data_IF_337082211014
#
_entry.id   IF_337082211014
#
_cell.length_a   1.000
_cell.length_b   1.000
_cell.length_c   1.000
_cell.angle_alpha   90.00
_cell.angle_beta   90.00
_cell.angle_gamma   90.00
#
_symmetry.space_group_name_H-M   'P 1'
#
loop_
_entity.id
_entity.type
_entity.pdbx_description
1 polymer ?
#
# COMPACT_ATOMS: atom_id res chain seq x y z
N UNK A 1 -33.75 38.53 -17.64
CA UNK A 1 -33.68 37.17 -18.32
C UNK A 1 -33.16 36.16 -16.86
N UNK A 2 -33.90 35.30 -16.53
CA UNK A 2 -33.45 34.10 -15.23
C UNK A 2 -33.23 32.93 -16.32
N UNK A 3 -31.88 32.40 -15.71
CA UNK A 3 -31.75 31.29 -16.45
C UNK A 3 -32.65 30.41 -15.54
N UNK A 4 -33.33 28.93 -16.19
CA UNK A 4 -34.01 27.92 -15.14
C UNK A 4 -33.03 27.21 -15.06
N UNK A 5 -32.65 26.59 -13.60
CA UNK A 5 -31.80 25.77 -13.57
C UNK A 5 -32.85 24.25 -14.13
N UNK A 6 -32.23 23.36 -14.48
CA UNK A 6 -32.84 22.01 -14.81
C UNK A 6 -32.50 20.96 -13.82
N UNK A 7 -33.23 20.59 -12.81
CA UNK A 7 -32.72 19.16 -11.83
C UNK A 7 -32.57 18.45 -12.30
N UNK A 8 -31.66 17.35 -12.27
CA UNK A 8 -30.72 16.10 -12.44
C UNK A 8 -32.00 15.16 -11.66
N UNK A 9 -32.44 14.08 -12.48
CA UNK A 9 -33.22 13.30 -11.35
C UNK A 9 -32.11 12.05 -10.91
N UNK A 10 -31.49 12.33 -9.50
CA UNK A 10 -30.58 11.71 -8.74
C UNK A 10 -30.78 9.70 -9.00
N UNK A 11 -29.67 9.56 -10.02
CA UNK A 11 -29.79 7.81 -10.24
C UNK A 11 -29.84 6.82 -8.80
N UNK A 12 -30.34 6.75 -7.98
CA UNK A 12 -30.99 5.96 -6.93
C UNK A 12 -30.15 3.92 -7.60
N UNK A 13 -29.09 3.91 -7.16
CA UNK A 13 -28.60 2.74 -7.40
C UNK A 13 -29.56 1.31 -7.34
N UNK A 14 -30.61 1.43 -6.93
CA UNK A 14 -31.85 0.72 -7.27
C UNK A 14 -31.86 0.33 -8.28
N UNK A 15 -31.97 1.54 -9.25
CA UNK A 15 -32.23 1.66 -10.55
C UNK A 15 -31.65 0.56 -11.78
N UNK A 16 -30.06 1.00 -11.34
CA UNK A 16 -28.72 -0.12 -11.61
C UNK A 16 -28.88 -1.23 -11.86
N UNK A 17 -29.16 -1.66 -10.39
CA UNK A 17 -28.98 -3.05 -9.95
C UNK A 17 -30.53 -4.19 -10.76
N UNK A 18 -31.06 -3.32 -11.10
CA UNK A 18 -32.49 -4.01 -12.17
C UNK A 18 -32.07 -3.77 -13.36
N UNK A 19 -31.29 -3.76 -14.25
CA UNK A 19 -30.81 -3.79 -15.43
C UNK A 19 -30.04 -5.37 -15.66
N UNK A 20 -29.54 -6.05 -14.41
CA UNK A 20 -28.53 -7.22 -14.63
C UNK A 20 -29.36 -8.63 -14.04
N UNK A 21 -30.35 -8.92 -15.10
CA UNK A 21 -31.03 -10.06 -15.35
C UNK A 21 -31.25 -10.95 -16.53
N UNK A 22 -30.13 -11.82 -17.13
CA UNK A 22 -30.31 -12.66 -18.29
C UNK A 22 -28.64 -12.95 -18.22
N UNK A 23 -28.07 -14.30 -17.64
CA UNK A 23 -28.58 -15.79 -18.02
C UNK A 23 -28.01 -16.80 -16.80
N UNK A 24 -28.76 -17.50 -16.40
CA UNK A 24 -27.94 -18.68 -15.32
C UNK A 24 -27.57 -20.12 -16.57
N UNK A 25 -26.61 -20.55 -15.94
CA UNK A 25 -26.32 -22.15 -16.47
C UNK A 25 -25.07 -22.75 -15.63
N UNK A 26 -25.14 -23.52 -14.77
CA UNK A 26 -23.98 -24.60 -14.85
C UNK A 26 -22.64 -24.26 -14.01
N UNK A 27 -22.53 -25.01 -13.30
CA UNK A 27 -22.79 -26.52 -12.81
C UNK A 27 -22.02 -26.81 -11.42
N UNK A 28 -22.23 -27.21 -10.52
CA UNK A 28 -21.95 -27.47 -9.58
C UNK A 28 -21.42 -28.70 -9.12
N UNK A 29 -19.72 -28.64 -9.13
CA UNK A 29 -19.34 -29.81 -8.72
C UNK A 29 -17.87 -30.13 -7.75
N UNK A 30 -18.73 -31.03 -6.57
CA UNK A 30 -17.66 -30.87 -5.42
C UNK A 30 -16.25 -31.94 -5.64
N UNK A 31 -15.93 -31.34 -4.82
CA UNK A 31 -13.61 -32.06 -4.52
C UNK A 31 -13.77 -32.05 -3.11
N UNK A 32 -14.69 -33.02 -2.73
CA UNK A 32 -14.19 -33.98 -1.60
C UNK A 32 -13.98 -35.54 -2.11
N UNK A 33 -12.66 -35.49 -2.14
CA UNK A 33 -12.00 -36.99 -2.69
C UNK A 33 -11.81 -37.60 -1.24
N UNK A 34 -11.85 -39.01 -1.16
CA UNK A 34 -11.57 -39.72 -0.17
C UNK A 34 -9.96 -39.99 0.42
N UNK A 35 -9.41 -40.00 1.43
CA UNK A 35 -8.60 -40.78 2.26
C UNK A 35 -8.39 -41.77 1.62
N UNK A 36 -7.53 -42.46 0.82
CA UNK A 36 -6.63 -43.76 0.52
C UNK A 36 -5.98 -44.14 1.57
N UNK A 37 -5.97 -45.63 2.43
CA UNK A 37 -5.19 -45.49 3.43
C UNK A 37 -4.06 -46.71 2.96
N UNK A 38 -2.92 -47.18 3.34
CA UNK A 38 -2.40 -48.43 3.70
C UNK A 38 -1.67 -49.03 2.69
N UNK A 39 -0.77 -48.97 2.13
CA UNK A 39 0.01 -50.42 2.19
C UNK A 39 1.28 -50.70 2.66
N UNK A 40 1.62 -51.59 3.02
CA UNK A 40 3.01 -51.97 3.68
C UNK A 40 4.19 -51.75 3.18
N UNK A 41 5.17 -51.02 3.70
CA UNK A 41 6.90 -52.05 3.04
C UNK A 41 7.39 -52.19 4.78
N UNK A 42 7.34 -53.20 5.03
CA UNK A 42 8.29 -54.05 5.95
C UNK A 42 9.40 -54.18 5.51
N UNK A 43 10.79 -53.98 6.39
CA UNK A 43 11.95 -54.81 6.67
C UNK A 43 12.96 -54.07 5.57
N UNK A 44 13.78 -53.20 5.82
CA UNK A 44 15.13 -53.40 5.88
C UNK A 44 15.85 -52.58 6.99
N UNK A 45 15.98 -52.85 8.44
CA UNK A 45 17.17 -51.80 9.05
C UNK A 45 18.58 -52.74 8.10
N UNK A 46 19.36 -51.81 7.69
CA UNK A 46 20.68 -51.91 7.16
C UNK A 46 21.54 -51.37 8.10
N UNK A 47 22.16 -51.26 9.45
CA UNK A 47 23.10 -50.58 9.72
C UNK A 47 24.30 -50.87 9.42
N UNK A 48 25.08 -50.35 8.51
CA UNK A 48 26.07 -49.97 8.00
C UNK A 48 27.60 -49.33 8.93
N UNK A 49 28.15 -49.18 9.07
CA UNK A 49 29.26 -48.01 9.91
C UNK A 49 29.64 -47.13 8.82
N UNK A 50 29.32 -46.39 8.18
CA UNK A 50 30.17 -45.24 8.03
C UNK A 50 29.69 -43.99 7.96
N UNK A 51 29.87 -43.34 9.08
CA UNK A 51 29.77 -42.09 9.56
C UNK A 51 30.24 -41.23 8.59
N UNK A 52 29.75 -40.40 7.60
CA UNK A 52 29.83 -39.17 7.54
C UNK A 52 30.07 -38.18 8.08
N UNK A 53 31.14 -37.34 8.10
CA UNK A 53 31.30 -36.54 8.95
C UNK A 53 30.21 -35.22 8.67
N UNK A 54 29.37 -34.69 9.35
CA UNK A 54 28.50 -33.51 8.70
C UNK A 54 29.21 -32.39 8.57
N UNK A 55 28.65 -32.45 7.24
CA UNK A 55 29.32 -31.15 5.95
C UNK A 55 28.42 -29.90 7.23
N UNK A 56 28.83 -28.94 7.69
CA UNK A 56 28.57 -27.84 7.90
C UNK A 56 28.48 -27.02 6.82
N UNK A 57 26.90 -26.91 6.57
CA UNK A 57 26.28 -25.80 6.06
C UNK A 57 26.53 -24.82 6.54
N UNK A 58 27.60 -23.21 5.96
CA UNK A 58 27.53 -21.91 6.78
C UNK A 58 26.17 -21.55 6.60
N UNK A 59 25.90 -21.37 7.94
CA UNK A 59 24.52 -20.41 7.79
C UNK A 59 24.62 -19.28 6.83
N UNK A 60 23.74 -18.88 6.40
CA UNK A 60 23.29 -17.59 5.55
C UNK A 60 23.51 -16.61 6.94
N UNK A 61 24.59 -15.49 6.33
CA UNK A 61 24.36 -14.20 7.01
C UNK A 61 23.19 -13.57 7.37
N UNK A 62 22.76 -12.87 7.79
CA UNK A 62 21.70 -11.92 7.65
C UNK A 62 22.00 -10.90 7.18
N UNK A 63 21.81 -10.99 5.90
CA UNK A 63 21.76 -9.66 5.23
C UNK A 63 21.80 -8.35 6.12
N UNK A 64 23.40 -8.02 6.08
CA UNK A 64 23.25 -6.47 7.27
C UNK A 64 21.96 -5.48 6.04
N UNK A 65 21.20 -4.86 7.05
CA UNK A 65 20.32 -4.18 6.54
C UNK A 65 20.74 -2.93 6.93
N UNK A 66 21.31 -2.18 5.64
CA UNK A 66 21.84 -0.94 6.16
C UNK A 66 20.79 0.11 6.65
N UNK A 67 20.81 -0.13 7.86
CA UNK A 67 19.66 1.26 8.63
C UNK A 67 20.09 2.18 7.99
N UNK A 68 18.86 2.98 7.45
CA UNK A 68 18.56 4.33 7.11
C UNK A 68 18.80 5.07 8.27
N UNK A 69 19.56 5.64 8.41
CA UNK A 69 19.69 7.39 9.16
C UNK A 69 18.43 7.62 9.66
N UNK A 70 18.45 8.03 10.89
CA UNK A 70 16.86 8.54 11.13
C UNK A 70 16.63 9.98 11.15
N UNK A 71 18.31 10.94 10.68
CA UNK A 71 17.39 12.19 10.29
C UNK A 71 16.83 12.16 8.97
N UNK A 72 17.34 11.07 7.76
CA UNK A 72 16.80 11.17 6.72
C UNK A 72 15.50 10.56 6.52
N UNK A 73 15.13 9.57 7.46
CA UNK A 73 13.95 9.44 7.97
C UNK A 73 12.66 10.50 8.36
N UNK A 74 13.61 11.55 9.13
CA UNK A 74 12.58 12.34 9.82
C UNK A 74 12.26 12.97 8.13
N UNK A 75 13.20 13.36 7.69
CA UNK A 75 13.09 14.27 6.30
C UNK A 75 11.93 14.24 5.31
N UNK A 76 11.62 12.74 5.12
CA UNK A 76 11.24 11.77 4.77
C UNK A 76 9.74 11.93 5.18
N UNK A 77 9.73 11.73 6.13
CA UNK A 77 7.88 11.26 6.91
C UNK A 77 7.38 12.68 6.82
N UNK A 78 8.50 14.02 7.28
CA UNK A 78 8.21 15.58 7.27
C UNK A 78 7.26 15.71 5.66
N UNK A 79 8.24 15.55 4.57
CA UNK A 79 7.87 15.54 3.43
C UNK A 79 6.63 14.91 3.12
N UNK A 80 6.75 13.76 3.74
CA UNK A 80 5.37 12.91 3.50
C UNK A 80 3.87 13.41 4.08
N UNK A 81 4.15 14.23 4.92
CA UNK A 81 2.89 14.44 5.70
C UNK A 81 2.68 15.60 5.06
N UNK A 82 3.72 16.53 4.69
CA UNK A 82 2.93 17.94 4.02
C UNK A 82 2.54 17.20 2.53
N UNK A 83 2.61 16.42 1.90
CA UNK A 83 2.61 15.92 0.19
C UNK A 83 0.84 15.30 0.67
N UNK A 84 1.05 14.56 1.70
CA UNK A 84 -0.32 13.51 1.80
C UNK A 84 -1.31 14.32 2.65
N UNK A 85 -0.90 15.45 3.43
CA UNK A 85 -1.88 16.24 4.27
C UNK A 85 -2.02 15.38 5.53
N UNK A 86 -1.28 14.67 6.31
CA UNK A 86 -1.54 13.52 7.23
C UNK A 86 -0.26 13.68 8.10
N UNK A 87 -0.97 14.40 9.17
CA UNK A 87 0.46 15.07 10.16
C UNK A 87 1.17 13.97 11.05
N UNK A 88 0.57 12.58 10.99
CA UNK A 88 0.82 11.35 11.87
C UNK A 88 0.80 10.01 11.02
N UNK A 89 2.31 10.11 10.40
CA UNK A 89 2.49 9.13 9.73
C UNK A 89 3.59 7.77 9.95
N UNK A 90 2.99 6.45 10.12
CA UNK A 90 4.03 5.66 10.57
C UNK A 90 5.27 5.43 10.27
N UNK A 91 6.40 5.80 11.01
CA UNK A 91 7.54 5.53 10.80
C UNK A 91 7.79 3.99 10.40
N UNK A 92 7.52 2.87 10.64
CA UNK A 92 7.81 1.75 10.41
C UNK A 92 7.62 1.19 8.35
N UNK A 93 5.97 1.97 8.16
CA UNK A 93 5.43 2.03 6.73
C UNK A 93 6.46 3.18 6.39
N UNK A 94 6.75 4.59 6.63
CA UNK A 94 7.63 5.33 6.06
C UNK A 94 9.49 4.88 5.68
N UNK A 95 9.92 3.65 6.78
CA UNK A 95 11.00 3.38 6.28
C UNK A 95 11.39 2.58 4.93
N UNK A 96 9.90 1.55 5.14
CA UNK A 96 9.90 0.63 3.26
C UNK A 96 9.49 1.68 2.40
N UNK A 97 9.08 2.57 2.45
CA UNK A 97 8.67 3.60 0.91
C UNK A 97 9.79 4.22 1.13
N UNK A 98 10.75 4.35 1.90
CA UNK A 98 11.89 5.54 1.91
C UNK A 98 12.89 4.11 1.23
N UNK A 99 13.47 3.17 1.34
CA UNK A 99 13.91 2.00 1.30
C UNK A 99 13.54 1.53 -0.37
N UNK A 100 12.12 1.65 -0.81
CA UNK A 100 11.79 1.38 -1.75
C UNK A 100 12.43 2.29 -2.79
N UNK A 101 11.99 3.69 -2.44
CA UNK A 101 12.66 4.83 -3.33
C UNK A 101 14.13 5.06 -3.70
N UNK A 102 15.11 4.10 -2.53
CA UNK A 102 16.90 4.22 -2.93
C UNK A 102 17.04 2.84 -3.41
N UNK A 103 15.80 2.13 -4.31
CA UNK A 103 16.19 1.07 -5.17
C UNK A 103 17.03 1.25 -6.38
N UNK A 104 16.39 2.47 -7.16
CA UNK A 104 16.98 3.04 -8.17
C UNK A 104 17.50 4.50 -8.63
N UNK A 105 18.23 4.52 -9.50
CA UNK A 105 19.13 5.71 -9.50
C UNK A 105 18.24 6.93 -9.75
N UNK A 106 17.84 6.67 -10.55
CA UNK A 106 16.80 8.07 -11.29
C UNK A 106 15.51 8.38 -9.61
N UNK A 107 15.23 7.78 -9.15
CA UNK A 107 14.00 7.41 -8.04
C UNK A 107 15.29 8.72 -6.24
N UNK A 108 16.34 7.89 -6.79
CA UNK A 108 17.22 8.48 -5.61
C UNK A 108 17.64 9.82 -6.20
N UNK A 109 17.92 10.15 -7.06
CA UNK A 109 18.44 11.33 -7.82
C UNK A 109 17.15 12.32 -7.51
N UNK A 110 15.86 11.89 -8.32
CA UNK A 110 14.51 12.72 -8.28
C UNK A 110 14.07 13.39 -6.55
N UNK A 111 14.12 12.28 -6.14
CA UNK A 111 14.27 12.45 -4.23
C UNK A 111 14.87 13.61 -3.76
N UNK A 112 16.10 13.25 -4.09
CA UNK A 112 16.92 14.37 -3.58
C UNK A 112 17.31 16.16 -4.57
N UNK A 113 16.21 15.98 -5.44
CA UNK A 113 16.03 17.31 -6.32
C UNK A 113 14.87 17.98 -5.65
N UNK A 114 14.31 16.64 -4.81
CA UNK A 114 12.44 17.23 -4.22
C UNK A 114 13.28 18.29 -3.03
N UNK A 115 13.94 17.66 -1.93
CA UNK A 115 14.55 17.72 -1.07
C UNK A 115 14.90 19.10 -1.26
N UNK A 116 16.32 19.15 -2.04
CA UNK A 116 17.15 20.59 -2.14
C UNK A 116 15.85 21.85 -2.76
N UNK A 117 14.77 21.56 -3.65
CA UNK A 117 14.21 22.38 -4.53
C UNK A 117 12.75 23.04 -3.10
N UNK A 118 12.64 21.77 -2.25
CA UNK A 118 11.32 21.95 -1.12
C UNK A 118 12.47 22.60 -0.40
N UNK A 119 13.80 22.59 -0.12
CA UNK A 119 14.72 23.83 1.17
C UNK A 119 14.92 22.84 2.35
N UNK A 120 14.74 21.48 2.46
CA UNK A 120 14.65 20.48 3.44
C UNK A 120 16.67 20.78 3.67
N UNK A 121 17.45 21.20 3.07
CA UNK A 121 18.93 20.98 2.86
C UNK A 121 19.16 22.42 3.47
N UNK A 122 18.51 23.37 3.38
CA UNK A 122 18.71 24.29 4.23
C UNK A 122 18.44 24.88 5.61
N UNK A 123 18.01 23.87 6.43
CA UNK A 123 17.49 23.64 7.95
C UNK A 123 15.75 24.77 7.85
N UNK A 124 15.43 24.70 6.89
CA UNK A 124 13.87 25.33 6.37
C UNK A 124 13.45 24.28 5.92
N UNK A 125 12.82 23.56 6.49
CA UNK A 125 11.47 22.71 6.36
C UNK A 125 10.17 23.46 6.36
N UNK A 126 9.42 23.51 4.82
CA UNK A 126 8.23 23.77 4.24
C UNK A 126 6.76 24.09 5.54
N UNK A 127 6.41 24.60 5.91
CA UNK A 127 5.38 24.22 6.59
C UNK A 127 3.84 24.24 6.26
N UNK A 128 3.96 24.06 4.59
CA UNK A 128 2.17 23.77 4.32
C UNK A 128 2.89 23.20 2.63
N UNK A 129 1.77 22.34 1.75
CA UNK A 129 2.16 22.47 0.74
C UNK A 129 1.59 23.94 -0.36
N UNK A 130 1.07 24.47 -0.15
CA UNK A 130 0.84 25.43 -0.91
C UNK A 130 2.38 26.53 -1.04
N UNK A 131 3.35 26.23 -0.06
CA UNK A 131 4.52 27.05 -0.33
C UNK A 131 5.48 25.93 -0.86
N UNK A 132 5.14 24.73 -1.15
CA UNK A 132 5.73 24.27 -2.28
C UNK A 132 5.02 24.85 -3.87
N UNK A 133 3.97 24.57 -3.58
CA UNK A 133 3.73 24.90 -4.99
C UNK A 133 3.58 26.17 -5.60
N UNK A 134 3.81 27.83 -4.52
CA UNK A 134 4.40 29.15 -4.52
C UNK A 134 5.44 28.93 -5.37
N UNK A 135 6.64 28.06 -5.47
CA UNK A 135 7.78 27.35 -5.58
C UNK A 135 7.72 26.98 -6.73
N UNK A 136 6.72 26.89 -7.69
CA UNK A 136 6.33 25.73 -8.70
C UNK A 136 7.45 24.44 -8.57
N UNK A 137 8.09 23.99 -7.63
CA UNK A 137 8.80 22.47 -7.80
C UNK A 137 7.81 21.36 -8.02
N UNK A 138 6.87 21.40 -8.62
CA UNK A 138 6.43 20.47 -9.23
C UNK A 138 6.24 20.88 -10.77
N UNK A 139 6.68 21.99 -10.97
CA UNK A 139 6.98 22.37 -13.01
C UNK A 139 7.98 21.69 -13.37
N UNK A 140 8.63 20.74 -12.60
CA UNK A 140 9.59 19.49 -13.12
C UNK A 140 8.92 18.29 -12.94
N UNK A 141 8.83 17.65 -14.41
CA UNK A 141 8.44 16.60 -14.34
C UNK A 141 9.03 15.56 -13.41
N UNK A 142 10.45 15.57 -13.29
CA UNK A 142 10.79 14.16 -12.86
C UNK A 142 10.48 14.76 -11.16
N UNK A 143 10.63 15.54 -10.77
CA UNK A 143 9.78 16.10 -9.14
C UNK A 143 8.74 15.58 -9.05
N UNK A 144 7.92 15.85 -9.69
CA UNK A 144 6.16 15.76 -9.65
C UNK A 144 5.64 14.05 -9.66
N UNK A 145 6.65 13.55 -10.56
CA UNK A 145 6.22 11.71 -10.70
C UNK A 145 6.69 11.38 -9.35
N UNK A 146 8.12 11.37 -8.78
CA UNK A 146 8.58 11.26 -7.38
C UNK A 146 7.35 11.34 -6.39
N UNK A 147 6.76 12.83 -6.31
CA UNK A 147 6.07 13.25 -5.24
C UNK A 147 4.85 12.46 -5.15
N UNK A 148 4.30 12.54 -6.44
CA UNK A 148 3.21 11.46 -6.93
C UNK A 148 3.08 10.02 -6.51
N UNK A 149 4.47 9.54 -7.05
CA UNK A 149 4.77 8.38 -6.36
C UNK A 149 4.82 8.07 -4.84
N UNK A 150 5.04 9.02 -4.02
CA UNK A 150 4.95 8.96 -2.36
C UNK A 150 3.73 8.96 -2.33
N UNK A 151 3.21 9.49 -2.53
CA UNK A 151 1.55 9.79 -2.80
C UNK A 151 0.95 8.43 -2.72
N UNK A 152 1.20 8.14 -3.92
CA UNK A 152 0.38 6.81 -3.82
C UNK A 152 0.95 5.74 -3.35
N UNK A 153 2.24 5.48 -3.33
CA UNK A 153 2.57 4.54 -1.79
C UNK A 153 1.68 4.55 -0.48
N UNK A 154 1.86 5.63 -0.25
CA UNK A 154 0.62 5.82 1.24
C UNK A 154 -0.32 5.89 1.17
N UNK A 155 -1.51 6.27 -0.01
CA UNK A 155 -3.11 5.90 -0.14
C UNK A 155 -2.89 4.15 -0.53
N UNK A 156 -2.09 4.10 -1.38
CA UNK A 156 -2.50 2.10 -1.42
C UNK A 156 -1.66 1.52 -0.64
N UNK A 157 -1.30 1.97 0.05
CA UNK A 157 -0.13 0.45 0.86
C UNK A 157 1.10 0.10 -0.44
N UNK A 158 1.00 0.07 -1.28
CA UNK A 158 1.76 -0.46 -2.29
C UNK A 158 3.35 0.44 -2.54
N UNK A 159 4.55 -0.70 -2.55
CA UNK A 159 5.45 0.02 -2.97
C UNK A 159 6.26 -0.99 -3.98
N UNK A 160 7.52 -0.31 -4.43
CA UNK A 160 8.58 -1.41 -5.55
C UNK A 160 9.46 -2.13 -4.42
N UNK A 161 9.65 -3.88 -4.26
CA UNK A 161 10.38 -4.19 -3.67
C UNK A 161 12.15 -3.91 -4.46
N UNK A 162 13.64 -4.94 -3.92
CA UNK A 162 14.48 -4.62 -4.61
C UNK A 162 14.58 -5.46 -5.88
N UNK A 163 13.70 -6.68 -6.05
CA UNK A 163 13.50 -7.30 -7.46
C UNK A 163 12.83 -6.53 -8.64
N UNK A 164 12.12 -5.15 -7.88
CA UNK A 164 11.53 -4.64 -8.87
C UNK A 164 9.94 -4.66 -9.08
N UNK A 165 9.53 -5.62 -7.93
CA UNK A 165 8.38 -6.30 -7.60
C UNK A 165 7.01 -5.85 -6.83
N UNK A 166 5.39 -5.21 -7.15
CA UNK A 166 4.86 -4.46 -6.31
C UNK A 166 4.95 -5.77 -5.21
N UNK A 167 4.91 -4.79 -4.06
CA UNK A 167 4.78 -5.41 -2.42
C UNK A 167 3.94 -4.83 -1.79
N UNK A 168 3.06 -4.95 -0.94
CA UNK A 168 1.90 -4.29 -0.15
C UNK A 168 2.99 -4.37 1.76
N UNK A 169 3.23 -3.11 1.85
CA UNK A 169 3.67 -2.37 3.20
C UNK A 169 2.06 -2.19 4.32
N UNK A 170 1.49 -2.14 3.89
CA UNK A 170 0.19 -2.15 5.04
C UNK A 170 -0.95 -2.03 3.89
N UNK A 171 -2.30 -3.15 4.07
CA UNK A 171 -3.32 -2.90 3.53
C UNK A 171 -4.64 -2.16 4.02
N UNK A 172 -4.38 -2.67 5.55
CA UNK A 172 -5.89 -1.86 6.54
C UNK A 172 -5.51 -0.15 6.58
N UNK A 173 -4.37 -0.07 6.93
CA UNK A 173 -3.77 0.95 6.99
C UNK A 173 -3.55 2.52 6.26
N UNK A 174 -3.78 1.86 5.17
CA UNK A 174 -3.55 2.87 3.78
C UNK A 174 -3.98 4.17 3.93
N UNK A 175 -3.72 5.20 3.46
CA UNK A 175 -4.70 6.15 3.87
C UNK A 175 -5.93 6.59 2.74
N UNK A 176 -5.82 5.35 1.77
CA UNK A 176 -7.35 5.64 0.88
C UNK A 176 -8.43 4.72 1.70
N UNK A 177 -8.14 3.83 2.75
CA UNK A 177 -9.44 3.35 3.84
C UNK A 177 -9.47 4.49 4.91
N UNK A 178 -8.35 5.53 5.24
CA UNK A 178 -9.06 6.67 6.31
C UNK A 178 -9.70 7.54 5.65
N UNK A 179 -9.60 8.46 4.24
CA UNK A 179 -10.05 8.95 3.92
C UNK A 179 -11.58 9.00 3.47
N UNK A 180 -11.74 7.06 2.78
CA UNK A 180 -13.25 7.20 2.38
C UNK A 180 -13.86 6.57 3.76
N UNK A 181 -14.32 7.69 4.47
CA UNK A 181 -15.54 7.15 5.71
C UNK A 181 -16.45 6.64 5.54
N UNK A 182 -17.29 6.03 4.16
CA UNK A 182 -18.19 5.20 3.83
C UNK A 182 -18.20 3.92 3.61
N UNK A 183 -16.88 3.79 3.56
CA UNK A 183 -16.37 2.06 3.46
C UNK A 183 -15.41 1.42 3.94
N UNK A 184 -15.47 0.39 3.98
CA UNK A 184 -13.98 -0.26 5.35
C UNK A 184 -13.02 -0.99 3.53
N UNK A 185 -12.18 -1.71 4.09
CA UNK A 185 -10.99 -2.32 3.28
C UNK A 185 -11.71 -3.80 3.73
N UNK A 186 -11.97 -4.36 2.00
CA UNK A 186 -12.12 -5.56 2.28
C UNK A 186 -11.43 -6.79 3.10
N UNK A 187 -12.27 -7.77 3.61
CA UNK A 187 -11.85 -8.81 4.89
C UNK A 187 -11.90 -7.78 6.10
N UNK A 188 -11.89 -6.39 6.50
CA UNK A 188 -12.34 -5.93 7.74
C UNK A 188 -14.29 -5.82 7.70
N UNK A 189 -14.80 -6.49 9.00
CA UNK A 189 -16.10 -6.43 8.83
C UNK A 189 -16.71 -5.25 9.40
N UNK A 190 -17.51 -4.68 8.95
CA UNK A 190 -18.46 -3.68 9.51
C UNK A 190 -19.93 -4.13 10.25
N UNK A 191 -20.73 -3.09 11.03
CA UNK A 191 -21.63 -3.35 11.68
C UNK A 191 -22.23 -4.30 10.40
N UNK A 192 -23.42 -5.27 10.67
CA UNK A 192 -24.36 -5.94 9.50
C UNK A 192 -25.38 -4.55 8.54
N UNK A 193 -25.29 -4.39 7.82
CA UNK A 193 -26.17 -2.77 7.54
C UNK A 193 -25.75 -1.61 6.87
N UNK A 194 -24.43 -1.68 7.58
CA UNK A 194 -23.85 -0.31 7.16
C UNK A 194 -23.63 0.45 5.97
N UNK A 195 -23.88 -0.44 4.96
CA UNK A 195 -24.00 -0.07 3.60
C UNK A 195 -25.41 0.73 3.02
N UNK A 196 -26.57 0.06 3.80
CA UNK A 196 -27.75 0.72 3.86
C UNK A 196 -28.31 1.73 4.23
N UNK A 197 -27.27 3.00 5.36
CA UNK A 197 -27.52 4.22 5.56
C UNK A 197 -26.49 5.12 4.51
N UNK A 198 -27.37 6.16 3.88
CA UNK A 198 -26.89 6.95 3.45
C UNK A 198 -25.50 7.95 4.16
N UNK A 199 -24.92 8.46 3.49
CA UNK A 199 -23.55 8.85 3.48
C UNK A 199 -23.53 10.25 4.06
N UNK A 200 -23.31 10.38 5.80
CA UNK A 200 -23.54 12.09 5.51
C UNK A 200 -21.79 12.27 6.55
N UNK A 201 -22.07 13.65 5.85
CA UNK A 201 -20.43 14.14 6.21
C UNK A 201 -19.96 14.19 7.84
N UNK A 202 -21.20 14.17 8.34
CA UNK A 202 -21.19 14.64 9.99
C UNK A 202 -21.14 13.02 10.70
N UNK A 203 -21.33 11.81 10.38
CA UNK A 203 -21.24 10.49 10.46
C UNK A 203 -20.03 10.45 11.73
N UNK A 204 -20.12 10.15 12.87
CA UNK A 204 -18.92 9.56 13.39
C UNK A 204 -18.23 8.55 12.15
N UNK A 205 -16.98 8.19 13.02
CA UNK A 205 -16.37 7.30 12.22
C UNK A 205 -16.59 5.87 12.64
N UNK A 206 -16.89 4.51 11.81
CA UNK A 206 -17.59 3.06 12.00
C UNK A 206 -16.41 2.49 12.64
#
# INVERSE_FOLDING_TARGET
MTPTQSSQPGMSRRAFLRSITISLSGLVALACGPRRGGEEIGRRLALGPHATPPIILPSPMPAEATATPAPLLQEFLALSSLLTGVADLDPEVGRIYLQSLQTTEESQSALRALWEEAGFQQGTIPTSLAALEERNIFGNEEIRNVANHIIEMWYTGIYTDDTGEDAVATYVDALAWQTLRFTKPKTICGEPGFWAQEWRPEQPTL
#
